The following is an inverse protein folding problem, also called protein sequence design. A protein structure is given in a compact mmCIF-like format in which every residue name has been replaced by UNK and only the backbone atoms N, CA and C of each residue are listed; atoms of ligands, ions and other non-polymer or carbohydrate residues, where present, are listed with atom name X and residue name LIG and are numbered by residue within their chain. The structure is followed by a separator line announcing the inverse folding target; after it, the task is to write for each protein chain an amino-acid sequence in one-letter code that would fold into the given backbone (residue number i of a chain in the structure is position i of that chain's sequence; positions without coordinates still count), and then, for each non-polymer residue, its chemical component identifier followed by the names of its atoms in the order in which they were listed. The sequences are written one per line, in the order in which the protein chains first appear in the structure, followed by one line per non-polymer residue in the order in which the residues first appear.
data_IF_991313843307
#
_entry.id   IF_991313843307
#
_cell.length_a   1.000
_cell.length_b   1.000
_cell.length_c   1.000
_cell.angle_alpha   90.00
_cell.angle_beta   90.00
_cell.angle_gamma   90.00
#
_symmetry.space_group_name_H-M   'P 1'
#
loop_
_entity.id
_entity.type
_entity.pdbx_description
1 polymer ?
#
# COMPACT_ATOMS: atom_id res chain seq x y z
N UNK A 1 -21.14 -11.49 -28.38
CA UNK A 1 -20.66 -10.82 -26.80
C UNK A 1 -19.06 -10.46 -26.73
N UNK A 2 -19.32 -9.49 -26.87
CA UNK A 2 -17.86 -8.99 -26.51
C UNK A 2 -17.20 -9.54 -25.11
N UNK A 3 -16.08 -10.32 -25.28
CA UNK A 3 -15.17 -10.91 -24.25
C UNK A 3 -14.54 -9.55 -23.68
N UNK A 4 -14.87 -8.28 -22.90
CA UNK A 4 -14.34 -7.78 -22.44
C UNK A 4 -13.00 -8.14 -21.05
N UNK A 5 -11.94 -8.12 -21.34
CA UNK A 5 -10.89 -8.24 -20.81
C UNK A 5 -10.50 -7.22 -20.37
N UNK A 6 -10.76 -7.16 -18.75
CA UNK A 6 -10.61 -6.01 -17.86
C UNK A 6 -9.35 -6.15 -18.04
N UNK A 7 -8.22 -5.62 -18.52
CA UNK A 7 -7.17 -5.82 -18.48
C UNK A 7 -6.79 -5.11 -16.71
N UNK A 8 -6.47 -5.62 -15.76
CA UNK A 8 -6.26 -5.39 -14.79
C UNK A 8 -5.40 -4.15 -14.58
N UNK A 9 -5.06 -3.21 -14.09
CA UNK A 9 -4.72 -1.81 -14.00
C UNK A 9 -3.16 -1.85 -13.71
N UNK A 10 -2.89 -2.90 -12.80
CA UNK A 10 -1.50 -3.21 -12.39
C UNK A 10 -0.69 -3.47 -13.81
N UNK A 11 0.26 -3.09 -14.15
CA UNK A 11 1.29 -3.50 -14.47
C UNK A 11 2.62 -4.02 -13.83
N UNK A 12 2.89 -5.39 -14.29
CA UNK A 12 3.51 -6.15 -13.78
C UNK A 12 5.02 -6.15 -14.36
N UNK A 13 5.92 -6.16 -13.21
CA UNK A 13 7.14 -6.03 -13.54
C UNK A 13 7.79 -7.03 -12.78
N UNK A 14 8.55 -8.64 -13.44
CA UNK A 14 9.01 -9.73 -12.72
C UNK A 14 10.87 -9.58 -12.71
N UNK A 15 11.51 -9.96 -11.98
CA UNK A 15 12.80 -10.41 -11.89
C UNK A 15 13.35 -11.05 -10.79
N UNK A 16 14.59 -11.77 -10.77
CA UNK A 16 14.77 -12.49 -10.07
C UNK A 16 14.94 -12.53 -8.47
N UNK A 17 14.27 -10.93 -8.36
CA UNK A 17 13.99 -10.92 -6.96
C UNK A 17 12.35 -10.99 -6.42
N UNK A 18 11.54 -11.02 -7.28
CA UNK A 18 10.38 -11.26 -6.98
C UNK A 18 9.36 -10.16 -8.13
N UNK A 19 8.33 -10.25 -7.78
CA UNK A 19 7.34 -9.42 -9.10
C UNK A 19 6.62 -8.38 -7.95
N UNK A 20 7.34 -7.10 -9.23
CA UNK A 20 6.38 -5.59 -8.40
C UNK A 20 4.90 -5.64 -9.10
N UNK A 21 4.08 -5.45 -8.59
CA UNK A 21 3.00 -4.68 -9.29
C UNK A 21 2.58 -3.42 -9.08
N UNK A 22 2.93 -2.73 -10.07
CA UNK A 22 2.18 -1.14 -10.46
C UNK A 22 0.97 -0.56 -10.40
N UNK A 23 0.55 0.16 -9.83
CA UNK A 23 -0.47 1.23 -10.36
C UNK A 23 -0.28 2.81 -10.40
N UNK A 24 -0.42 3.46 -10.83
CA UNK A 24 -0.87 4.97 -10.82
C UNK A 24 -2.18 5.59 -10.58
N UNK A 25 -2.39 6.13 -9.74
CA UNK A 25 -3.72 6.12 -9.34
C UNK A 25 -3.92 7.87 -9.46
N UNK A 26 -4.97 8.87 -10.59
CA UNK A 26 -5.52 10.14 -10.67
C UNK A 26 -6.41 10.37 -9.79
N UNK A 27 -5.95 11.60 -9.52
CA UNK A 27 -6.84 12.49 -7.96
C UNK A 27 -5.69 12.87 -6.70
N UNK A 28 -6.27 13.69 -6.10
CA UNK A 28 -5.81 13.98 -4.99
C UNK A 28 -6.51 14.42 -3.53
N UNK A 29 -8.00 14.10 -3.65
CA UNK A 29 -8.97 14.48 -3.13
C UNK A 29 -9.27 12.61 -1.91
N UNK A 30 -9.81 13.42 -1.00
CA UNK A 30 -9.93 11.81 -0.11
C UNK A 30 -10.91 10.69 -0.78
N UNK A 31 -12.01 11.02 -1.43
CA UNK A 31 -12.38 9.97 -2.12
C UNK A 31 -11.74 8.98 -3.23
N UNK A 32 -10.76 9.66 -3.63
CA UNK A 32 -9.94 9.22 -4.89
C UNK A 32 -8.51 8.18 -3.94
N UNK A 33 -7.89 8.96 -3.13
CA UNK A 33 -7.22 8.23 -2.12
C UNK A 33 -7.74 6.79 -1.61
N UNK A 34 -8.45 7.32 -1.02
CA UNK A 34 -9.10 5.66 -0.09
C UNK A 34 -9.99 5.09 -1.55
N UNK A 35 -10.09 5.14 -2.62
CA UNK A 35 -10.37 4.27 -3.58
C UNK A 35 -9.27 3.68 -4.10
N UNK A 36 -8.03 4.42 -4.15
CA UNK A 36 -7.02 3.95 -4.61
C UNK A 36 -5.91 3.11 -3.69
N UNK A 37 -6.22 3.45 -2.12
CA UNK A 37 -5.79 2.63 -0.87
C UNK A 37 -6.19 1.05 -0.39
N UNK A 38 -8.05 1.26 -1.11
CA UNK A 38 -8.62 -0.03 -1.13
C UNK A 38 -8.34 -1.03 -2.40
N UNK A 39 -7.59 0.01 -3.25
CA UNK A 39 -7.52 -1.05 -4.79
C UNK A 39 -6.27 -1.67 -4.15
N UNK A 40 -5.01 -1.22 -3.69
CA UNK A 40 -4.30 -1.33 -2.94
C UNK A 40 -3.94 -2.67 -2.29
N UNK A 41 -4.84 -2.82 -1.08
CA UNK A 41 -4.93 -3.35 0.33
C UNK A 41 -5.65 -5.10 -0.33
N UNK A 42 -6.46 -4.50 -1.64
CA UNK A 42 -7.27 -5.84 -1.92
C UNK A 42 -6.45 -6.31 -2.96
N UNK A 43 -5.78 -5.65 -3.78
CA UNK A 43 -4.81 -6.24 -4.51
C UNK A 43 -3.72 -7.27 -3.76
N UNK A 44 -3.21 -6.77 -2.32
CA UNK A 44 -1.81 -7.45 -1.59
C UNK A 44 -3.18 -8.07 -0.93
N UNK A 45 -3.87 -8.50 -0.56
CA UNK A 45 -4.59 -9.80 -0.10
C UNK A 45 -5.23 -10.82 -0.98
N UNK A 46 -5.08 -10.42 -2.25
CA UNK A 46 -5.33 -11.36 -3.24
C UNK A 46 -4.34 -11.98 -3.81
N UNK A 47 -2.39 -11.79 -3.07
CA UNK A 47 -1.62 -12.36 -3.54
C UNK A 47 -1.28 -12.94 -2.20
N UNK A 48 -1.93 -12.75 -1.09
CA UNK A 48 -1.16 -13.67 0.16
C UNK A 48 -1.54 -15.08 0.09
N UNK A 49 -1.86 -16.00 -1.13
CA UNK A 49 -2.08 -17.46 -1.09
C UNK A 49 -0.64 -17.93 -1.33
N UNK A 50 -0.15 -16.70 -2.66
CA UNK A 50 1.28 -17.38 -3.02
C UNK A 50 2.24 -16.49 -2.40
N UNK A 51 1.95 -15.20 -1.44
CA UNK A 51 2.79 -14.29 -0.38
C UNK A 51 3.40 -14.94 0.54
N UNK A 52 2.74 -15.63 1.15
CA UNK A 52 2.80 -16.09 2.32
C UNK A 52 3.29 -17.58 2.25
N UNK A 53 4.62 -17.41 3.15
CA UNK A 53 5.49 -18.10 3.42
C UNK A 53 4.84 -18.91 5.19
N UNK A 54 5.96 -19.71 5.55
CA UNK A 54 6.68 -20.10 6.83
C UNK A 54 6.85 -19.05 7.63
N UNK A 55 7.46 -18.18 7.35
CA UNK A 55 8.37 -17.22 8.85
C UNK A 55 7.23 -16.12 8.21
N UNK A 56 6.23 -15.50 7.34
CA UNK A 56 5.38 -14.38 7.34
C UNK A 56 4.75 -14.05 8.23
N UNK A 57 4.93 -12.40 9.18
CA UNK A 57 3.89 -12.26 9.81
C UNK A 57 3.29 -11.39 9.81
N UNK A 58 4.01 -10.15 9.01
CA UNK A 58 3.03 -8.82 8.64
C UNK A 58 3.00 -8.91 7.69
N UNK A 59 1.57 -7.88 6.99
CA UNK A 59 1.27 -7.26 6.12
C UNK A 59 1.56 -5.91 6.16
N UNK A 60 3.11 -5.97 5.84
CA UNK A 60 3.45 -4.11 5.75
C UNK A 60 3.38 -3.00 4.81
N UNK A 61 2.39 -2.13 5.18
CA UNK A 61 2.52 -0.86 4.46
C UNK A 61 3.16 0.15 4.60
N UNK A 62 4.15 0.36 3.67
CA UNK A 62 5.05 1.48 3.80
C UNK A 62 4.56 2.75 2.91
N UNK A 63 4.12 4.04 3.60
CA UNK A 63 4.10 5.40 2.41
C UNK A 63 4.74 6.36 2.79
N UNK A 64 5.35 6.74 1.62
CA UNK A 64 6.28 7.97 1.64
C UNK A 64 5.37 9.29 1.00
N UNK A 65 5.27 9.92 2.01
CA UNK A 65 4.60 11.01 1.99
C UNK A 65 5.20 12.37 0.85
N UNK A 66 6.46 12.06 1.13
CA UNK A 66 7.64 12.70 0.00
C UNK A 66 7.38 12.69 -0.94
N UNK A 67 7.33 11.26 -1.67
CA UNK A 67 7.28 10.54 -3.02
C UNK A 67 5.43 10.79 -3.85
N UNK A 68 4.50 10.57 -2.16
CA UNK A 68 3.24 10.04 -2.64
C UNK A 68 3.10 9.00 -3.30
N UNK A 69 3.75 7.44 -2.47
CA UNK A 69 3.82 6.65 -2.92
C UNK A 69 3.15 5.37 -2.19
N UNK A 70 3.25 4.23 -2.34
CA UNK A 70 2.50 3.62 -0.90
C UNK A 70 3.19 2.09 -1.35
N UNK A 71 3.65 1.01 -0.93
CA UNK A 71 3.96 -0.12 -1.09
C UNK A 71 3.71 -1.17 -0.16
N UNK A 72 3.19 -2.33 -0.59
CA UNK A 72 2.59 -3.10 0.16
C UNK A 72 3.29 -4.93 0.18
N UNK A 73 3.42 -5.60 1.25
CA UNK A 73 4.68 -6.42 1.00
C UNK A 73 4.16 -7.14 2.12
N UNK A 74 4.55 -8.60 2.29
CA UNK A 74 4.10 -9.51 3.11
C UNK A 74 5.77 -9.36 3.26
N UNK A 75 5.86 -9.56 4.72
CA UNK A 75 7.50 -9.60 5.46
C UNK A 75 7.25 -10.37 6.84
N UNK A 76 8.39 -10.99 7.31
CA UNK A 76 8.97 -11.79 8.27
C UNK A 76 8.94 -11.08 9.21
N UNK A 77 9.05 -11.56 10.87
CA UNK A 77 8.95 -10.61 11.96
C UNK A 77 10.03 -9.35 12.17
N UNK A 78 11.20 -9.65 11.32
CA UNK A 78 12.52 -8.95 11.70
C UNK A 78 12.12 -8.17 10.47
N UNK A 79 11.04 -8.08 9.64
CA UNK A 79 10.47 -7.02 8.60
C UNK A 79 11.73 -6.81 7.53
N UNK A 80 12.70 -8.06 7.30
CA UNK A 80 14.13 -7.76 6.71
C UNK A 80 14.07 -8.48 5.39
N UNK A 81 12.78 -9.65 5.72
CA UNK A 81 12.87 -10.66 4.46
C UNK A 81 11.14 -10.28 3.86
N UNK A 82 11.54 -9.50 2.84
CA UNK A 82 9.90 -9.70 1.90
C UNK A 82 9.78 -10.84 1.02
N UNK A 83 8.53 -10.69 0.95
CA UNK A 83 7.79 -11.89 -0.26
C UNK A 83 8.33 -11.18 -2.18
N UNK A 84 8.39 -12.65 -2.37
CA UNK A 84 8.34 -12.36 -4.02
C UNK A 84 6.98 -11.46 -4.45
N UNK A 85 5.89 -11.05 -3.84
CA UNK A 85 5.15 -10.09 -4.35
C UNK A 85 5.14 -8.43 -3.65
N UNK A 86 5.12 -7.14 -4.15
CA UNK A 86 5.31 -6.27 -4.16
C UNK A 86 4.17 -5.42 -4.62
N UNK A 87 3.45 -4.89 -4.31
CA UNK A 87 2.14 -4.10 -4.46
C UNK A 87 2.93 -2.40 -4.59
N UNK A 88 3.24 -1.52 -5.47
CA UNK A 88 3.58 -0.26 -5.84
C UNK A 88 2.35 0.45 -6.21
N UNK A 89 1.87 1.91 -5.61
CA UNK A 89 1.35 2.44 -5.88
C UNK A 89 1.44 4.08 -5.91
N UNK A 90 1.63 4.71 -6.65
CA UNK A 90 1.72 5.88 -7.21
C UNK A 90 0.29 7.15 -6.94
N UNK A 91 0.76 8.18 -6.67
CA UNK A 91 -0.45 9.34 -6.61
C UNK A 91 0.49 10.36 -7.06
N UNK A 92 0.63 10.56 -8.71
CA UNK A 92 0.83 11.55 -9.11
C UNK A 92 0.00 13.24 -8.98
N UNK A 93 -0.88 13.12 -8.66
CA UNK A 93 -1.49 14.49 -8.26
C UNK A 93 -1.23 14.76 -6.69
N UNK A 94 -1.92 13.81 -6.27
CA UNK A 94 -1.16 14.23 -4.70
C UNK A 94 -0.29 14.93 -4.56
N UNK A 95 0.79 14.35 -5.47
CA UNK A 95 1.94 14.36 -4.77
C UNK A 95 2.49 16.01 -5.35
N UNK A 96 2.01 16.52 -6.56
CA UNK A 96 1.75 17.60 -7.29
C UNK A 96 1.22 18.67 -6.15
N UNK A 97 0.53 18.30 -5.48
CA UNK A 97 -0.18 19.37 -4.35
C UNK A 97 0.76 18.96 -3.24
N UNK A 98 1.37 18.41 -2.67
CA UNK A 98 2.19 18.47 -2.07
C UNK A 98 3.89 19.04 -2.31
N UNK A 99 3.50 19.38 -3.44
CA UNK A 99 5.05 20.24 -4.13
C UNK A 99 4.71 21.63 -4.86
N UNK A 100 4.14 22.87 -3.74
CA UNK A 100 4.98 24.20 -3.91
C UNK A 100 5.48 24.40 -2.42
N UNK A 101 6.47 24.40 -2.21
CA UNK A 101 7.20 25.70 -1.61
C UNK A 101 7.12 25.78 0.02
N UNK A 102 8.54 25.67 0.43
CA UNK A 102 8.39 26.13 2.47
C UNK A 102 7.97 25.54 3.12
N UNK A 103 9.49 24.49 3.86
CA UNK A 103 9.51 24.58 5.28
C UNK A 103 8.80 25.28 6.26
N UNK A 104 7.78 24.51 5.99
CA UNK A 104 6.35 24.43 7.13
C UNK A 104 5.29 23.60 6.60
N UNK A 105 5.45 22.66 5.97
CA UNK A 105 4.16 21.97 5.61
C UNK A 105 4.31 20.18 6.62
N UNK A 106 4.86 20.55 7.60
CA UNK A 106 5.00 19.06 8.17
C UNK A 106 3.75 18.86 8.95
N UNK A 107 2.79 19.79 8.91
CA UNK A 107 1.18 19.66 9.61
C UNK A 107 0.66 19.16 8.57
N UNK A 108 0.54 19.39 7.49
CA UNK A 108 -0.23 18.61 5.89
C UNK A 108 0.26 17.30 6.20
N UNK A 109 1.55 17.12 5.88
CA UNK A 109 2.09 15.72 5.82
C UNK A 109 1.92 14.64 7.08
N UNK A 110 1.60 15.09 8.26
CA UNK A 110 1.08 14.31 9.57
C UNK A 110 -0.18 14.36 9.14
N UNK A 111 -0.95 15.47 8.89
CA UNK A 111 -2.49 15.02 8.48
C UNK A 111 -2.84 13.82 7.08
N UNK A 112 -2.16 13.97 6.61
CA UNK A 112 -1.97 13.07 5.58
C UNK A 112 -1.65 11.78 5.65
N UNK A 113 -0.80 11.50 6.55
CA UNK A 113 0.10 9.97 7.21
C UNK A 113 -1.30 9.79 8.01
N UNK A 114 -1.81 10.38 9.19
CA UNK A 114 -2.85 9.99 9.63
C UNK A 114 -4.46 9.03 8.67
N UNK A 115 -4.53 10.60 7.52
CA UNK A 115 -5.85 9.82 7.07
C UNK A 115 -5.19 8.97 6.18
N UNK A 116 -4.61 8.54 5.46
CA UNK A 116 -3.53 7.10 5.19
C UNK A 116 -3.89 6.25 5.74
N UNK A 117 -3.52 5.87 7.15
CA UNK A 117 -3.70 4.67 8.13
C UNK A 117 -4.78 4.67 8.63
N UNK A 118 -5.30 5.94 8.64
CA UNK A 118 -6.91 5.68 9.02
C UNK A 118 -7.98 4.98 8.02
N UNK A 119 -7.81 5.64 6.76
CA UNK A 119 -8.17 4.82 5.28
C UNK A 119 -7.95 3.11 5.52
N UNK A 120 -6.76 2.94 5.70
CA UNK A 120 -6.32 1.48 5.56
C UNK A 120 -6.93 0.84 6.55
N UNK A 121 -7.25 1.52 7.87
CA UNK A 121 -7.29 0.26 8.85
C UNK A 121 -9.34 0.07 9.61
N UNK A 122 -9.50 1.58 8.54
CA UNK A 122 -11.03 0.85 8.30
C UNK A 122 -11.28 0.24 6.82
N UNK A 123 -10.99 0.27 6.03
CA UNK A 123 -10.99 -0.73 4.80
C UNK A 123 -10.65 -2.11 5.85
N UNK A 124 -9.16 -2.75 6.33
CA UNK A 124 -8.68 -4.09 6.96
C UNK A 124 -10.11 -4.43 7.55
N UNK A 125 -10.05 -3.38 8.28
CA UNK A 125 -11.16 -4.29 9.76
C UNK A 125 -13.18 -4.20 8.90
N UNK A 126 -13.14 -3.66 7.69
CA UNK A 126 -13.86 -4.30 7.17
C UNK A 126 -14.14 -5.40 5.82
N UNK A 127 -12.79 -5.76 5.52
CA UNK A 127 -12.57 -6.31 4.96
C UNK A 127 -12.12 -7.65 5.01
N UNK A 128 -13.20 -8.31 4.68
CA UNK A 128 -13.30 -9.96 5.29
C UNK A 128 -12.02 -11.25 4.54
N UNK A 129 -11.47 -10.74 3.35
CA UNK A 129 -10.64 -11.93 3.14
C UNK A 129 -9.80 -11.69 3.66
N UNK A 130 -9.39 -10.91 4.19
CA UNK A 130 -7.58 -10.57 5.18
C UNK A 130 -8.03 -11.02 6.29
N UNK A 131 -8.88 -11.53 7.23
CA UNK A 131 -9.35 -12.42 8.04
C UNK A 131 -8.95 -13.82 7.81
N UNK A 132 -9.04 -14.53 6.88
CA UNK A 132 -8.60 -15.56 6.09
C UNK A 132 -6.77 -16.03 6.38
N UNK A 133 -5.95 -15.20 7.09
CA UNK A 133 -4.86 -15.12 6.98
C UNK A 133 -4.66 -14.80 8.23
N UNK A 134 -3.49 -15.48 8.88
CA UNK A 134 -2.86 -15.57 10.06
C UNK A 134 -1.96 -14.11 10.32
N UNK A 135 -1.65 -13.16 9.04
CA UNK A 135 -1.19 -11.71 9.43
C UNK A 135 -1.68 -10.86 10.26
N UNK A 136 -0.50 -10.04 10.37
CA UNK A 136 -0.67 -8.76 11.54
C UNK A 136 -0.69 -7.48 9.95
N UNK A 137 -1.67 -7.04 10.16
CA UNK A 137 -1.24 -5.84 9.36
C UNK A 137 -0.28 -4.27 10.15
N UNK A 138 0.47 -3.99 9.38
CA UNK A 138 1.21 -2.85 10.01
C UNK A 138 1.64 -1.40 9.15
N UNK A 139 1.71 -0.64 9.71
CA UNK A 139 1.95 0.69 8.56
C UNK A 139 2.97 1.53 9.13
N UNK A 140 3.97 2.12 8.39
CA UNK A 140 5.04 3.18 8.78
C UNK A 140 4.88 3.75 7.56
N UNK A 141 5.51 5.34 7.61
CA UNK A 141 5.56 6.17 7.20
C UNK A 141 7.02 6.87 7.14
N UNK A 142 7.84 6.39 8.07
CA UNK A 142 9.23 6.70 8.01
C UNK A 142 9.85 6.10 8.43
N UNK A 143 9.87 4.88 8.95
CA UNK A 143 11.41 3.35 8.67
C UNK A 143 10.63 2.27 9.32
N UNK A 144 11.06 1.18 8.21
CA UNK A 144 10.74 -0.09 9.23
C UNK A 144 10.70 -0.62 10.79
N UNK A 145 11.73 0.37 11.62
CA UNK A 145 12.15 0.17 12.95
C UNK A 145 10.49 1.21 13.70
N UNK A 146 9.99 2.22 13.02
CA UNK A 146 8.60 2.84 13.38
C UNK A 146 7.54 2.51 12.77
N UNK A 147 7.16 1.05 13.09
CA UNK A 147 5.91 0.97 12.49
C UNK A 147 4.24 0.68 13.69
N UNK A 148 3.73 1.06 13.45
CA UNK A 148 2.16 1.03 14.06
C UNK A 148 1.41 0.06 13.31
N UNK A 149 0.14 -0.13 14.07
CA UNK A 149 -0.60 -1.61 13.76
C UNK A 149 -1.63 -0.67 13.43
N UNK A 150 -2.41 -1.71 12.40
CA UNK A 150 -3.57 -1.06 11.26
C UNK A 150 -4.70 -1.49 12.23
#
# INVERSE_FOLDING_TARGET
MANIVTLSPWQQQSSAQGTVYLNCFNGYDQPALKHALENCAAKAVSLLDTAIDDDSLYLLFEWNPLAAELQVVVTDATKQRDSAHTIQAQFPDLRAQLHPVESGNSASIDALNETVKFLLSDFLASYSPFFSYSLVAIFHSSSRAETQLL
#
